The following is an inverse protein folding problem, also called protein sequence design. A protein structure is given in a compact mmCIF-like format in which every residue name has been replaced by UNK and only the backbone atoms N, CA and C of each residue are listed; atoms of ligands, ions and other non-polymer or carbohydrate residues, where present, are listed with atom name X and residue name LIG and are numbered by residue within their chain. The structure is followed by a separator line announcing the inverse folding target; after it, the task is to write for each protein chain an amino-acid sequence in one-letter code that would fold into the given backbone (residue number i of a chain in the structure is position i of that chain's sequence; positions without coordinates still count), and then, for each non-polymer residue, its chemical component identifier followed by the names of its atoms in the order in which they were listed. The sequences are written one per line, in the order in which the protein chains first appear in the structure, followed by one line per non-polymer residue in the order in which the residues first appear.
data_IF_714223994352
#
_entry.id   IF_714223994352
#
_cell.length_a   1.000
_cell.length_b   1.000
_cell.length_c   1.000
_cell.angle_alpha   90.00
_cell.angle_beta   90.00
_cell.angle_gamma   90.00
#
_symmetry.space_group_name_H-M   'P 1'
#
loop_
_entity.id
_entity.type
_entity.pdbx_description
1 polymer ?
#
# COMPACT_ATOMS: atom_id res chain seq x y z
N UNK A 1 -7.07 5.23 40.49
CA UNK A 1 -6.92 4.83 41.45
C UNK A 1 -6.29 5.35 42.54
N UNK A 2 -6.41 6.37 42.89
CA UNK A 2 -4.82 6.80 43.77
C UNK A 2 -5.03 7.15 44.97
N UNK A 3 -4.34 6.02 45.41
CA UNK A 3 -3.66 5.58 46.75
C UNK A 3 -2.53 6.63 47.49
N UNK A 4 -3.30 7.71 48.60
CA UNK A 4 -2.56 8.48 49.03
C UNK A 4 -2.34 7.43 50.30
N UNK A 5 -1.26 7.05 50.64
CA UNK A 5 -0.95 6.61 51.94
C UNK A 5 -1.03 7.85 52.95
N UNK A 6 -1.99 7.35 53.80
CA UNK A 6 -2.15 8.37 55.22
C UNK A 6 -1.16 7.87 56.20
N UNK A 7 -0.23 8.69 56.77
CA UNK A 7 0.43 8.44 57.73
C UNK A 7 1.97 8.23 57.47
N UNK A 8 2.60 9.18 56.90
CA UNK A 8 4.25 9.00 57.01
C UNK A 8 4.81 10.49 56.57
N UNK A 9 5.17 10.54 57.87
CA UNK A 9 5.67 12.28 58.31
C UNK A 9 5.18 13.46 57.54
N UNK A 10 4.55 14.24 59.03
CA UNK A 10 3.45 15.27 58.53
C UNK A 10 5.01 16.26 58.62
N UNK A 11 5.81 16.80 57.64
CA UNK A 11 6.65 17.92 57.65
C UNK A 11 7.77 17.85 56.06
N UNK A 12 7.15 17.73 54.92
CA UNK A 12 7.65 18.30 54.06
C UNK A 12 7.13 18.86 52.60
N UNK A 13 6.91 19.50 51.97
CA UNK A 13 6.11 20.34 50.90
C UNK A 13 6.38 18.96 49.50
N UNK A 14 6.35 17.62 49.77
CA UNK A 14 7.20 16.44 48.70
C UNK A 14 5.80 15.86 48.88
N UNK A 15 4.88 15.58 48.08
CA UNK A 15 3.77 14.84 47.60
C UNK A 15 4.74 13.79 47.04
N UNK A 16 4.61 12.23 47.79
CA UNK A 16 5.16 10.77 46.95
C UNK A 16 3.77 10.57 46.57
N UNK A 17 3.36 10.43 44.91
CA UNK A 17 2.65 9.52 44.58
C UNK A 17 3.59 7.84 44.26
N UNK A 18 3.20 7.00 44.22
CA UNK A 18 3.13 5.89 43.92
C UNK A 18 2.28 5.23 43.39
N UNK A 19 3.21 4.85 42.03
CA UNK A 19 2.00 4.67 40.80
C UNK A 19 2.52 3.00 40.30
N UNK A 20 1.22 1.86 40.22
CA UNK A 20 1.60 0.90 40.21
C UNK A 20 1.10 0.67 38.57
N UNK A 21 1.28 -0.62 38.06
CA UNK A 21 1.08 -0.92 36.36
C UNK A 21 -0.17 -1.37 37.22
N UNK A 22 -1.54 -1.04 36.01
CA UNK A 22 -2.28 -2.21 35.80
C UNK A 22 -2.44 -3.37 34.96
N UNK A 23 -1.68 -4.40 35.81
CA UNK A 23 -1.74 -5.30 34.50
C UNK A 23 -3.24 -6.50 34.55
N UNK A 24 -4.10 -5.56 34.77
CA UNK A 24 -5.45 -6.30 34.09
C UNK A 24 -5.48 -6.42 32.72
N UNK A 25 -5.94 -7.65 32.18
CA UNK A 25 -5.53 -8.05 30.52
C UNK A 25 -6.32 -7.29 29.33
N UNK A 26 -7.42 -6.72 29.92
CA UNK A 26 -8.22 -5.65 28.95
C UNK A 26 -7.20 -4.27 28.77
N UNK A 27 -6.58 -4.14 29.88
CA UNK A 27 -5.80 -2.90 30.34
C UNK A 27 -4.49 -2.83 29.08
N UNK A 28 -3.88 -3.90 29.45
CA UNK A 28 -2.35 -4.51 28.74
C UNK A 28 -2.70 -4.36 27.33
N UNK A 29 -3.81 -4.86 26.94
CA UNK A 29 -3.65 -5.37 25.39
C UNK A 29 -4.19 -3.30 24.86
N UNK A 30 -4.87 -2.67 25.97
CA UNK A 30 -5.35 -1.16 24.96
C UNK A 30 -3.64 -0.68 25.43
N UNK A 31 -3.20 -0.78 26.02
CA UNK A 31 -2.10 -0.43 26.22
C UNK A 31 -1.11 -0.59 25.25
N UNK A 32 -0.77 -1.94 24.81
CA UNK A 32 -0.23 -2.66 23.97
C UNK A 32 -0.35 -1.76 22.55
N UNK A 33 -1.75 -1.89 21.83
CA UNK A 33 -2.81 -0.99 21.20
C UNK A 33 -1.99 0.62 20.87
N UNK A 34 -2.31 1.22 21.49
CA UNK A 34 -1.57 2.65 21.90
C UNK A 34 -0.26 2.80 22.10
N UNK A 35 0.59 2.08 22.57
CA UNK A 35 1.85 2.14 22.65
C UNK A 35 2.61 2.58 21.76
N UNK A 36 2.04 1.68 20.27
CA UNK A 36 2.51 1.57 18.80
C UNK A 36 1.81 2.86 18.43
N UNK A 37 2.57 4.01 18.24
CA UNK A 37 1.75 5.08 17.74
C UNK A 37 2.05 5.69 16.08
N UNK A 38 2.90 4.32 15.77
CA UNK A 38 3.79 5.02 14.51
C UNK A 38 2.48 3.87 13.47
N UNK A 39 2.81 2.57 13.86
CA UNK A 39 2.34 1.60 13.14
C UNK A 39 0.80 2.22 12.14
N UNK A 40 -0.12 2.83 12.79
CA UNK A 40 -0.84 3.61 12.49
C UNK A 40 -1.18 4.63 11.12
N UNK A 41 0.32 5.42 11.18
CA UNK A 41 0.22 6.66 10.40
C UNK A 41 1.49 5.88 9.20
N UNK A 42 1.86 4.85 9.08
CA UNK A 42 2.45 4.30 7.92
C UNK A 42 1.03 3.12 7.13
N UNK A 43 0.71 2.25 7.98
CA UNK A 43 0.00 1.22 7.92
C UNK A 43 -0.41 1.00 6.08
N UNK A 44 -1.30 2.12 6.19
CA UNK A 44 -2.16 2.78 4.50
C UNK A 44 -1.58 2.06 3.69
N UNK A 45 -0.09 3.22 3.51
CA UNK A 45 0.50 3.17 2.71
C UNK A 45 1.42 2.13 2.75
N UNK A 46 1.54 0.90 3.46
CA UNK A 46 2.61 -0.56 3.60
C UNK A 46 1.28 -1.56 3.31
N UNK A 47 0.22 -1.19 3.26
CA UNK A 47 -0.76 -1.83 2.82
C UNK A 47 -0.45 -1.94 1.05
N UNK A 48 -0.38 -0.37 0.55
CA UNK A 48 -0.62 -0.85 -0.71
C UNK A 48 0.91 -1.16 -1.22
N UNK A 49 1.66 -0.20 -0.50
CA UNK A 49 3.24 -1.46 -0.86
C UNK A 49 3.31 -3.04 -0.98
N UNK A 50 2.67 -3.83 -0.06
CA UNK A 50 2.52 -4.54 0.05
C UNK A 50 1.63 -5.59 -0.87
N UNK A 51 0.10 -4.67 -1.43
CA UNK A 51 -0.21 -5.04 -2.56
C UNK A 51 1.03 -4.90 -4.22
N UNK A 52 1.12 -3.93 -4.02
CA UNK A 52 2.37 -3.67 -5.33
C UNK A 52 3.04 -4.97 -5.53
N UNK A 53 3.85 -5.29 -4.69
CA UNK A 53 4.95 -6.38 -4.00
C UNK A 53 3.85 -7.84 -4.37
N UNK A 54 2.80 -7.61 -4.33
CA UNK A 54 1.74 -8.89 -4.22
C UNK A 54 1.25 -9.21 -6.37
N UNK A 55 1.57 -8.10 -6.60
CA UNK A 55 1.33 -7.94 -7.81
C UNK A 55 2.62 -8.23 -8.93
N UNK A 56 3.40 -7.72 -8.06
CA UNK A 56 4.78 -7.27 -9.10
C UNK A 56 6.27 -8.73 -8.65
N UNK A 57 6.06 -9.12 -7.48
CA UNK A 57 6.44 -10.31 -6.57
C UNK A 57 7.58 -11.46 -7.23
N UNK A 58 7.15 -11.90 -8.03
CA UNK A 58 7.76 -12.24 -9.14
C UNK A 58 9.04 -11.70 -10.23
N UNK A 59 8.30 -10.55 -10.71
CA UNK A 59 9.11 -9.89 -11.64
C UNK A 59 10.16 -9.27 -10.67
N UNK A 60 9.77 -8.63 -9.56
CA UNK A 60 10.27 -7.58 -8.90
C UNK A 60 11.79 -7.88 -8.85
N UNK A 61 12.29 -8.95 -8.64
CA UNK A 61 14.11 -9.55 -8.65
C UNK A 61 14.47 -9.46 -10.07
N UNK A 62 14.33 -9.73 -11.25
CA UNK A 62 14.21 -9.48 -12.32
C UNK A 62 14.75 -8.33 -12.57
N UNK A 63 14.08 -7.30 -11.68
CA UNK A 63 14.41 -5.80 -12.32
C UNK A 63 15.13 -4.78 -11.04
N UNK A 64 15.85 -5.94 -11.01
CA UNK A 64 16.51 -5.19 -9.51
C UNK A 64 18.71 -5.26 -10.36
N UNK A 65 18.21 -4.08 -11.31
CA UNK A 65 19.61 -3.06 -11.90
C UNK A 65 18.90 -3.31 -13.30
N UNK A 66 17.77 -3.09 -13.71
CA UNK A 66 17.93 -2.94 -15.34
C UNK A 66 16.10 -2.14 -15.33
N UNK A 67 16.26 -0.87 -15.98
CA UNK A 67 15.00 -0.19 -16.12
C UNK A 67 14.05 -0.82 -16.81
N UNK A 68 13.84 -1.94 -16.54
CA UNK A 68 12.13 -2.59 -16.79
C UNK A 68 11.17 -2.32 -15.61
N UNK A 69 10.05 -1.78 -16.59
CA UNK A 69 8.86 -1.03 -15.99
C UNK A 69 7.87 -1.82 -16.05
N UNK A 70 7.26 -2.38 -14.46
CA UNK A 70 6.39 -2.89 -14.09
C UNK A 70 4.90 -2.13 -13.81
N UNK A 71 3.85 -2.03 -15.40
CA UNK A 71 2.75 -1.24 -15.43
C UNK A 71 1.81 -2.62 -15.19
N UNK A 72 0.67 -2.07 -14.12
CA UNK A 72 -0.86 -2.90 -13.81
C UNK A 72 -1.26 -1.79 -14.11
N UNK A 73 -3.11 -2.55 -14.52
CA UNK A 73 -4.03 -1.86 -14.24
C UNK A 73 -4.11 -0.92 -12.47
N UNK A 74 -5.02 0.09 -12.48
CA UNK A 74 -5.70 0.75 -11.06
C UNK A 74 -6.39 -0.36 -10.42
N UNK A 75 -7.32 -0.35 -11.30
CA UNK A 75 -8.57 -1.20 -10.71
C UNK A 75 -7.80 -2.57 -10.21
N UNK A 76 -6.71 -3.13 -10.47
CA UNK A 76 -6.12 -4.72 -10.10
C UNK A 76 -5.39 -4.04 -8.74
N UNK A 77 -4.98 -3.09 -8.60
CA UNK A 77 -4.51 -2.85 -6.99
C UNK A 77 -5.77 -2.23 -6.12
N UNK A 78 -6.34 -1.54 -6.60
CA UNK A 78 -7.40 -1.19 -5.80
C UNK A 78 -8.16 -2.51 -4.84
N UNK A 79 -8.37 -3.42 -5.71
CA UNK A 79 -9.47 -5.18 -5.32
C UNK A 79 -8.11 -5.53 -5.15
N UNK A 80 -6.84 -5.57 -4.96
CA UNK A 80 -5.24 -6.26 -4.14
C UNK A 80 -5.30 -5.48 -2.75
N UNK A 81 -5.94 -4.20 -2.86
CA UNK A 81 -5.61 -3.37 -1.74
C UNK A 81 -6.97 -3.25 -0.38
N UNK A 82 -7.96 -3.46 -1.01
CA UNK A 82 -9.47 -3.68 0.08
C UNK A 82 -9.11 -5.22 0.24
N UNK A 83 -8.69 -6.16 -0.34
CA UNK A 83 -8.74 -7.23 0.36
C UNK A 83 -7.88 -7.28 1.37
N UNK A 84 -6.81 -6.76 1.16
CA UNK A 84 -6.13 -6.83 2.49
C UNK A 84 -6.31 -5.65 3.67
N UNK A 85 -7.32 -4.62 3.21
CA UNK A 85 -7.62 -4.10 4.29
C UNK A 85 -8.87 -4.96 5.24
N UNK A 86 -9.86 -5.51 3.98
CA UNK A 86 -10.62 -6.92 4.58
C UNK A 86 -10.06 -7.63 6.13
N UNK A 87 -8.74 -8.13 5.30
CA UNK A 87 -8.59 -8.99 6.05
C UNK A 87 -7.62 -8.83 7.45
N UNK A 88 -6.90 -7.46 7.29
CA UNK A 88 -6.34 -6.62 8.45
C UNK A 88 -7.22 -5.89 9.24
N UNK A 89 -8.21 -5.74 9.22
CA UNK A 89 -9.36 -4.89 10.24
C UNK A 89 -9.80 -5.45 11.36
N UNK A 90 -9.47 -6.67 11.54
CA UNK A 90 -9.60 -7.34 12.39
C UNK A 90 -8.18 -7.22 13.24
N UNK A 91 -7.44 -6.80 13.27
CA UNK A 91 -5.60 -6.54 13.82
C UNK A 91 -5.91 -5.18 14.60
N UNK A 92 -5.93 -4.15 13.11
CA UNK A 92 -5.96 -2.66 13.12
C UNK A 92 -6.98 -2.07 12.91
N UNK A 93 -7.11 -1.01 13.78
CA UNK A 93 -8.10 0.16 13.46
C UNK A 93 -7.59 0.75 11.75
N UNK A 94 -7.87 0.61 11.03
CA UNK A 94 -7.63 0.69 9.32
C UNK A 94 -7.77 2.11 9.08
N UNK A 95 -9.62 1.89 9.41
CA UNK A 95 -10.56 3.40 8.78
C UNK A 95 -11.28 4.01 10.30
N UNK A 96 -11.08 5.18 10.36
CA UNK A 96 -12.20 5.81 11.55
C UNK A 96 -13.80 5.30 10.74
N UNK A 97 -14.45 5.55 12.03
CA UNK A 97 -16.10 4.57 11.96
C UNK A 97 -16.52 5.36 10.99
N UNK A 98 -16.11 6.48 10.27
CA UNK A 98 -17.07 7.23 8.98
C UNK A 98 -16.82 7.02 8.04
N UNK A 99 -15.36 6.58 7.62
CA UNK A 99 -14.64 6.76 6.51
C UNK A 99 -14.59 5.49 5.31
N UNK A 100 -15.37 5.35 4.43
CA UNK A 100 -15.52 4.55 3.65
C UNK A 100 -14.01 3.77 3.24
N UNK A 101 -13.97 2.73 3.28
CA UNK A 101 -12.15 1.79 2.64
C UNK A 101 -12.16 2.47 1.20
N UNK A 102 -12.72 2.61 0.23
CA UNK A 102 -12.68 2.44 -0.79
C UNK A 102 -12.63 4.13 -1.19
N UNK A 103 -12.63 5.03 -0.32
CA UNK A 103 -11.99 6.40 -0.36
C UNK A 103 -10.61 6.36 0.21
N UNK A 104 -10.34 6.02 1.45
CA UNK A 104 -9.23 5.80 2.00
C UNK A 104 -8.09 4.56 1.00
N UNK A 105 -7.99 3.88 0.57
CA UNK A 105 -7.56 3.31 -0.67
C UNK A 105 -7.11 4.17 -1.71
N UNK A 106 -8.15 5.22 -2.38
CA UNK A 106 -8.05 5.69 -3.59
C UNK A 106 -7.14 6.94 -2.98
N UNK A 107 -7.41 7.33 -1.91
CA UNK A 107 -6.88 8.57 -1.50
C UNK A 107 -5.22 8.10 -0.97
N UNK A 108 -5.22 6.48 -0.45
CA UNK A 108 -3.59 6.22 -0.35
C UNK A 108 -2.76 6.26 -1.57
N UNK A 109 -3.46 5.18 -2.66
CA UNK A 109 -2.50 5.40 -3.91
C UNK A 109 -2.69 6.83 -4.63
N UNK A 110 -3.20 7.65 -4.20
CA UNK A 110 -3.40 9.07 -4.67
C UNK A 110 -2.02 9.52 -4.29
N UNK A 111 -1.49 9.95 -3.03
CA UNK A 111 -0.50 9.98 -2.09
C UNK A 111 0.10 9.35 -2.52
N UNK A 112 0.67 8.16 -2.60
CA UNK A 112 2.02 7.21 -3.05
C UNK A 112 2.31 7.92 -4.76
N UNK A 113 1.32 8.48 -5.72
CA UNK A 113 1.98 8.67 -6.67
C UNK A 113 2.03 10.23 -6.68
N UNK A 114 1.43 11.09 -5.65
CA UNK A 114 2.02 12.42 -5.82
C UNK A 114 2.98 12.65 -4.93
N UNK A 115 3.66 11.47 -3.90
CA UNK A 115 4.98 11.37 -3.30
C UNK A 115 6.18 10.71 -4.80
N UNK A 116 5.77 10.83 -5.90
CA UNK A 116 6.59 9.77 -6.93
C UNK A 116 7.21 8.64 -6.60
N UNK A 117 6.31 7.87 -5.59
CA UNK A 117 6.33 6.53 -4.89
C UNK A 117 6.11 5.66 -6.75
N UNK A 118 4.70 6.06 -6.77
CA UNK A 118 4.00 5.24 -8.21
C UNK A 118 4.03 6.26 -9.44
N UNK A 119 4.25 5.91 -10.20
CA UNK A 119 4.13 7.01 -11.74
C UNK A 119 3.26 6.42 -12.92
N UNK A 120 1.83 7.24 -12.67
CA UNK A 120 1.24 6.89 -13.64
C UNK A 120 1.42 7.07 -15.25
N UNK A 121 1.13 5.91 -15.81
CA UNK A 121 1.97 5.14 -17.01
C UNK A 121 0.77 5.82 -18.30
N UNK A 122 0.98 6.65 -18.78
CA UNK A 122 -0.40 7.24 -19.94
C UNK A 122 0.15 6.43 -21.17
N UNK A 123 1.19 5.45 -21.33
CA UNK A 123 1.64 5.21 -22.72
C UNK A 123 0.46 4.07 -22.88
N UNK A 124 -0.18 3.93 -24.15
CA UNK A 124 -1.12 2.86 -25.33
C UNK A 124 -0.68 1.67 -24.59
N UNK A 125 -1.50 1.16 -24.54
CA UNK A 125 -1.55 -0.61 -23.54
C UNK A 125 -1.05 -1.78 -25.03
N UNK A 126 0.80 -1.38 -24.59
CA UNK A 126 1.91 -2.44 -25.59
C UNK A 126 1.72 -3.14 -24.09
N UNK A 127 0.71 -3.97 -23.96
CA UNK A 127 1.07 -5.59 -23.44
C UNK A 127 1.61 -6.63 -24.32
N UNK A 128 2.27 -6.24 -25.36
CA UNK A 128 3.00 -7.27 -26.12
C UNK A 128 4.23 -7.50 -25.73
N UNK A 129 3.94 -8.38 -24.38
CA UNK A 129 5.25 -9.22 -24.26
C UNK A 129 6.68 -8.77 -25.31
N UNK A 130 7.75 -9.30 -25.42
CA UNK A 130 8.45 -8.91 -26.38
C UNK A 130 8.05 -9.75 -27.39
N UNK A 131 8.08 -11.17 -27.08
CA UNK A 131 7.44 -12.69 -27.65
C UNK A 131 6.45 -12.09 -28.45
N UNK A 132 5.30 -11.76 -27.84
CA UNK A 132 4.50 -11.07 -29.11
C UNK A 132 4.12 -10.48 -30.00
N UNK A 133 5.15 -9.71 -29.56
CA UNK A 133 5.93 -8.22 -30.51
C UNK A 133 6.63 -9.00 -31.75
N UNK A 134 7.57 -10.07 -31.64
CA UNK A 134 8.77 -10.52 -32.16
C UNK A 134 7.68 -11.31 -33.19
N UNK A 135 6.33 -12.31 -32.38
CA UNK A 135 5.51 -13.41 -33.49
C UNK A 135 4.39 -11.95 -34.18
N UNK A 136 4.02 -10.78 -33.70
CA UNK A 136 3.29 -10.01 -34.55
C UNK A 136 3.96 -9.82 -35.73
N UNK A 137 5.46 -9.48 -35.78
CA UNK A 137 6.20 -8.93 -36.67
C UNK A 137 6.72 -9.82 -37.89
N UNK A 138 6.92 -11.15 -36.94
CA UNK A 138 7.17 -12.46 -37.81
C UNK A 138 6.05 -12.88 -38.94
N UNK A 139 4.96 -12.83 -38.34
CA UNK A 139 3.85 -12.95 -38.94
C UNK A 139 3.10 -12.05 -40.27
N UNK A 140 3.47 -10.63 -39.75
CA UNK A 140 3.33 -9.69 -40.37
C UNK A 140 4.16 -9.63 -41.97
N UNK A 141 5.35 -9.68 -41.81
CA UNK A 141 6.69 -10.31 -42.60
C UNK A 141 6.31 -11.55 -43.45
N UNK A 142 5.97 -12.51 -42.65
CA UNK A 142 5.07 -14.00 -43.41
C UNK A 142 4.00 -14.12 -44.18
N UNK A 143 3.38 -13.13 -43.65
CA UNK A 143 1.98 -12.51 -44.59
C UNK A 143 2.03 -11.63 -45.74
N UNK A 144 3.57 -10.66 -46.02
CA UNK A 144 3.72 -9.93 -47.15
C UNK A 144 2.16 -9.10 -47.42
N UNK A 145 1.89 -8.34 -46.39
CA UNK A 145 0.77 -6.90 -46.40
C UNK A 145 2.14 -5.78 -47.08
N UNK A 146 2.43 -5.91 -48.01
CA UNK A 146 3.20 -4.56 -49.08
C UNK A 146 1.76 -4.12 -49.07
N UNK A 147 1.85 -2.91 -48.56
CA UNK A 147 0.80 -1.85 -48.94
C UNK A 147 0.94 -1.16 -50.19
N UNK A 148 0.36 -1.70 -51.62
CA UNK A 148 0.51 -0.95 -52.52
C UNK A 148 -0.01 0.42 -52.54
N UNK A 149 1.22 1.14 -52.31
CA UNK A 149 0.87 2.59 -52.69
C UNK A 149 0.46 2.64 -54.81
N UNK A 150 -0.27 2.55 -54.93
CA UNK A 150 -0.82 2.58 -56.44
C UNK A 150 -1.43 4.01 -56.69
N UNK A 151 -0.40 4.87 -56.90
CA UNK A 151 -0.76 5.80 -57.41
C UNK A 151 -1.26 5.46 -58.79
N UNK A 152 -2.81 6.78 -58.94
CA UNK A 152 -3.09 6.98 -60.18
C UNK A 152 -3.23 8.24 -60.41
N UNK A 153 -2.53 8.67 -61.01
CA UNK A 153 -2.23 10.05 -61.89
C UNK A 153 -3.28 9.76 -63.49
N UNK A 154 -3.93 10.48 -63.59
CA UNK A 154 -4.63 10.76 -64.64
C UNK A 154 -5.98 11.89 -64.60
#
# INVERSE_FOLDING_TARGET
MEWSSGGAAENNNLRIVFYHPTLRLPHVLELQYYANAAVPVFLSESIVATAVYAIAGEKLPLFRGCDGEVVFPRSQLAARVELLFNVLQFEFILNLPCRNIHTTVDNTIDKLVNTSLLSVCLGSLSYASTHQRRWANAVALTLGWEQDEDGDRC
#
